data_IF_102204260382
#
_entry.id   IF_102204260382
#
_cell.length_a   1.000
_cell.length_b   1.000
_cell.length_c   1.000
_cell.angle_alpha   90.00
_cell.angle_beta   90.00
_cell.angle_gamma   90.00
#
_symmetry.space_group_name_H-M   'P 1'
#
loop_
_entity.id
_entity.type
_entity.pdbx_description
1 polymer ?
#
# COMPACT_ATOMS: atom_id res chain seq x y z
N UNK A 1 -61.37 17.16 -33.15
CA UNK A 1 -60.40 17.78 -33.72
C UNK A 1 -59.43 18.40 -33.10
N UNK A 2 -58.29 17.66 -32.84
CA UNK A 2 -57.13 17.95 -31.73
C UNK A 2 -55.74 17.84 -32.35
N UNK A 3 -54.97 18.65 -32.95
CA UNK A 3 -53.91 18.42 -33.78
C UNK A 3 -53.06 19.46 -32.68
N UNK A 4 -51.89 18.48 -31.98
CA UNK A 4 -50.30 18.91 -31.70
C UNK A 4 -49.65 18.30 -32.62
N UNK A 5 -48.96 18.36 -33.66
CA UNK A 5 -47.82 17.85 -34.26
C UNK A 5 -46.74 18.62 -33.86
N UNK A 6 -45.39 18.00 -32.77
CA UNK A 6 -44.30 18.63 -33.45
C UNK A 6 -43.02 17.27 -32.80
N UNK A 7 -42.40 16.28 -33.35
CA UNK A 7 -41.51 16.19 -33.86
C UNK A 7 -40.18 16.27 -32.75
N UNK A 8 -39.69 15.37 -32.24
CA UNK A 8 -38.40 14.84 -31.85
C UNK A 8 -37.18 15.85 -31.43
N UNK A 9 -36.14 15.03 -30.78
CA UNK A 9 -34.77 15.44 -30.90
C UNK A 9 -34.47 15.53 -29.27
N UNK A 10 -34.06 15.12 -28.74
CA UNK A 10 -32.41 15.06 -27.55
C UNK A 10 -32.59 13.85 -26.76
N UNK A 11 -32.99 12.70 -27.04
CA UNK A 11 -31.20 11.83 -27.14
C UNK A 11 -30.01 12.72 -26.68
N UNK A 12 -30.34 12.84 -25.11
CA UNK A 12 -28.83 13.01 -24.39
C UNK A 12 -28.37 11.67 -23.91
N UNK A 13 -27.59 11.36 -25.08
CA UNK A 13 -25.74 11.57 -25.10
C UNK A 13 -25.94 10.95 -23.35
N UNK A 14 -25.73 10.04 -22.98
CA UNK A 14 -24.24 8.76 -22.82
C UNK A 14 -23.32 9.88 -21.78
N UNK A 15 -22.92 9.01 -20.75
CA UNK A 15 -21.58 9.18 -20.38
C UNK A 15 -21.53 9.89 -18.60
N UNK A 16 -22.16 9.35 -17.68
CA UNK A 16 -21.52 9.33 -16.29
C UNK A 16 -22.18 8.18 -14.77
N UNK A 17 -21.16 6.96 -15.87
CA UNK A 17 -20.80 5.58 -15.39
C UNK A 17 -19.93 4.84 -16.06
N UNK A 18 -18.91 5.84 -16.21
CA UNK A 18 -17.59 5.08 -16.13
C UNK A 18 -17.12 4.95 -14.93
N UNK A 19 -17.68 3.36 -14.33
CA UNK A 19 -17.75 2.94 -13.09
C UNK A 19 -15.85 2.68 -13.63
N UNK A 20 -15.34 3.46 -12.89
CA UNK A 20 -13.91 3.89 -12.76
C UNK A 20 -13.27 1.91 -12.60
N UNK A 21 -13.33 1.59 -13.26
CA UNK A 21 -12.78 -0.13 -13.27
C UNK A 21 -10.71 0.31 -12.73
N UNK A 22 -10.49 1.04 -12.71
CA UNK A 22 -9.03 0.76 -11.92
C UNK A 22 -8.24 -0.13 -11.47
N UNK A 23 -8.93 -0.90 -12.15
CA UNK A 23 -7.70 -1.83 -11.86
C UNK A 23 -6.50 -1.63 -11.66
N UNK A 24 -5.80 -0.96 -10.58
CA UNK A 24 -4.61 -0.53 -10.43
C UNK A 24 -2.86 -1.32 -10.93
N UNK A 25 -2.76 -0.86 -11.93
CA UNK A 25 -1.80 -1.98 -12.82
C UNK A 25 -0.45 -2.10 -12.27
N UNK A 26 -0.10 -1.98 -11.12
CA UNK A 26 1.35 -1.99 -10.19
C UNK A 26 0.81 -2.56 -8.76
N UNK A 27 0.84 -3.71 -8.40
CA UNK A 27 0.94 -4.07 -7.22
C UNK A 27 2.22 -4.58 -7.28
N UNK A 28 3.37 -4.27 -6.28
CA UNK A 28 4.36 -4.94 -6.29
C UNK A 28 4.81 -5.46 -4.59
N UNK A 29 5.21 -6.75 -5.21
CA UNK A 29 5.51 -7.34 -3.86
C UNK A 29 6.64 -7.07 -3.23
N UNK A 30 6.61 -7.61 -2.17
CA UNK A 30 7.85 -6.97 -1.36
C UNK A 30 9.25 -8.42 -1.33
N UNK A 31 10.31 -7.91 -1.90
CA UNK A 31 11.35 -8.94 -2.52
C UNK A 31 11.79 -9.65 -1.17
N UNK A 32 11.56 -10.73 -0.55
CA UNK A 32 12.32 -11.25 0.62
C UNK A 32 13.81 -11.83 0.95
N UNK A 33 14.48 -11.99 -0.52
CA UNK A 33 16.03 -12.25 -0.84
C UNK A 33 16.27 -11.16 0.49
N UNK A 34 16.24 -9.52 0.18
CA UNK A 34 16.05 -8.09 1.10
C UNK A 34 16.36 -8.81 2.16
N UNK A 35 15.80 -9.71 3.45
CA UNK A 35 15.12 -9.66 4.33
C UNK A 35 16.14 -9.54 5.23
N UNK A 36 17.50 -9.80 4.97
CA UNK A 36 18.74 -9.66 5.99
C UNK A 36 19.32 -8.38 5.98
N UNK A 37 19.12 -8.18 4.84
CA UNK A 37 19.42 -6.47 4.73
C UNK A 37 18.81 -5.74 5.23
N UNK A 38 17.43 -5.75 5.19
CA UNK A 38 16.16 -4.78 6.41
C UNK A 38 16.34 -5.79 7.44
N UNK A 39 16.62 -6.33 8.16
CA UNK A 39 16.78 -6.35 9.48
C UNK A 39 18.24 -5.80 9.83
N UNK A 40 19.75 -5.78 8.95
CA UNK A 40 20.33 -5.33 9.50
C UNK A 40 20.29 -3.07 9.59
N UNK A 41 19.31 -2.78 8.84
CA UNK A 41 18.97 -1.44 8.79
C UNK A 41 17.98 -1.17 9.86
N UNK A 42 17.12 -2.26 9.65
CA UNK A 42 15.62 -2.05 11.00
C UNK A 42 16.55 -1.96 12.36
N UNK A 43 17.39 -2.88 12.67
CA UNK A 43 17.64 -3.10 14.00
C UNK A 43 19.01 -3.24 14.62
N UNK A 44 19.58 -2.71 15.47
CA UNK A 44 20.97 -2.95 16.13
C UNK A 44 21.59 -4.36 15.66
N UNK A 45 23.09 -4.01 15.77
CA UNK A 45 23.62 -5.59 15.11
C UNK A 45 23.81 -6.38 15.92
N UNK A 46 23.58 -6.23 17.52
CA UNK A 46 22.88 -7.16 18.37
C UNK A 46 22.08 -8.03 18.49
N UNK A 47 21.11 -7.16 17.69
CA UNK A 47 19.28 -7.66 17.77
C UNK A 47 19.62 -8.18 16.61
N UNK A 48 19.85 -7.47 15.42
CA UNK A 48 19.65 -8.08 13.96
C UNK A 48 20.56 -10.01 14.24
N UNK A 49 21.58 -9.61 14.90
CA UNK A 49 22.31 -11.41 14.86
C UNK A 49 21.34 -12.44 15.51
N UNK A 50 20.40 -11.47 16.50
CA UNK A 50 19.65 -12.67 17.11
C UNK A 50 18.43 -12.77 16.37
N UNK A 51 18.24 -12.01 15.74
CA UNK A 51 16.10 -12.19 15.11
C UNK A 51 17.36 -13.17 13.87
N UNK A 52 18.58 -12.76 13.35
CA UNK A 52 18.83 -14.07 12.32
C UNK A 52 19.48 -15.56 12.63
N UNK A 53 19.13 -15.57 14.34
CA UNK A 53 19.67 -16.92 14.47
C UNK A 53 18.76 -17.47 15.03
N UNK A 54 17.39 -16.62 14.93
CA UNK A 54 16.37 -17.70 15.71
C UNK A 54 14.98 -17.56 14.36
N UNK A 55 15.41 -19.25 14.06
CA UNK A 55 14.41 -19.53 12.90
C UNK A 55 12.81 -19.20 13.01
N UNK A 56 12.38 -19.13 14.49
CA UNK A 56 11.23 -18.39 14.57
C UNK A 56 10.79 -17.48 14.28
N UNK A 57 11.60 -16.65 14.50
CA UNK A 57 11.49 -15.04 14.83
C UNK A 57 11.86 -13.91 13.63
N UNK A 58 12.83 -15.33 12.84
CA UNK A 58 13.15 -14.94 11.05
C UNK A 58 11.83 -15.15 10.22
N UNK A 59 10.96 -16.32 10.70
CA UNK A 59 9.84 -16.78 9.81
C UNK A 59 9.09 -15.86 9.90
N UNK A 60 8.15 -15.36 11.01
CA UNK A 60 7.66 -14.67 11.89
C UNK A 60 7.58 -13.09 10.79
N UNK A 61 9.13 -12.42 10.46
CA UNK A 61 9.14 -11.28 9.96
C UNK A 61 9.11 -11.64 8.74
N UNK A 62 9.35 -12.80 7.86
CA UNK A 62 9.11 -12.88 6.61
C UNK A 62 7.60 -13.11 6.33
N UNK A 63 6.90 -13.71 6.89
CA UNK A 63 5.47 -13.44 6.75
C UNK A 63 4.86 -11.97 6.98
N UNK A 64 5.16 -11.21 7.86
CA UNK A 64 4.66 -10.31 7.86
C UNK A 64 4.87 -9.34 7.06
N UNK A 65 6.33 -9.32 6.10
CA UNK A 65 6.76 -8.84 4.93
C UNK A 65 5.95 -9.23 3.69
N UNK A 66 6.10 -10.76 3.73
CA UNK A 66 4.73 -11.44 2.81
C UNK A 66 3.35 -10.88 2.68
N UNK A 67 2.86 -10.03 3.35
CA UNK A 67 1.54 -9.55 3.98
C UNK A 67 1.49 -8.39 3.17
N UNK A 68 3.01 -7.86 3.22
CA UNK A 68 2.51 -6.03 2.37
C UNK A 68 2.54 -5.82 1.01
N UNK A 69 1.92 -4.66 0.70
CA UNK A 69 1.53 -4.79 -0.86
C UNK A 69 2.02 -3.05 -0.70
N UNK A 70 2.58 -2.68 -2.19
CA UNK A 70 3.18 -1.14 -2.54
C UNK A 70 2.26 -1.16 -3.67
N UNK A 71 1.38 -0.32 -3.65
CA UNK A 71 0.57 -0.09 -4.71
C UNK A 71 0.64 1.28 -5.33
N UNK A 72 0.79 1.38 -6.77
CA UNK A 72 0.80 3.13 -7.29
C UNK A 72 -1.05 3.33 -7.81
N UNK A 73 -1.60 4.42 -7.47
CA UNK A 73 -2.55 4.91 -7.58
C UNK A 73 -2.77 6.51 -8.14
N UNK A 74 -3.79 6.89 -8.01
CA UNK A 74 -3.72 9.06 -8.29
C UNK A 74 -3.15 9.30 -6.93
N UNK A 75 -3.23 10.29 -7.19
CA UNK A 75 -2.64 11.46 -5.80
C UNK A 75 -3.80 11.51 -5.16
N UNK A 76 -4.99 11.86 -5.63
CA UNK A 76 -6.61 11.79 -4.64
C UNK A 76 -6.54 10.44 -4.28
N UNK A 77 -6.66 9.40 -5.01
CA UNK A 77 -6.61 8.09 -3.96
C UNK A 77 -5.81 7.83 -3.42
N UNK A 78 -4.47 8.27 -3.18
CA UNK A 78 -3.94 7.94 -2.18
C UNK A 78 -3.95 9.29 -0.97
N UNK A 79 -4.47 9.86 -1.15
CA UNK A 79 -4.16 11.35 0.09
C UNK A 79 -5.61 10.96 1.03
N UNK A 80 -6.28 9.80 0.88
CA UNK A 80 -7.06 9.37 1.74
C UNK A 80 -6.80 8.39 2.76
N UNK A 81 -5.68 8.15 2.97
CA UNK A 81 -5.21 7.29 3.85
C UNK A 81 -4.26 7.99 4.86
N UNK A 82 -4.11 7.51 5.86
CA UNK A 82 -2.96 7.90 6.67
C UNK A 82 -1.39 7.95 6.07
N UNK A 83 -0.91 8.79 6.82
CA UNK A 83 0.64 9.24 6.28
C UNK A 83 1.12 8.23 6.87
N UNK A 84 2.09 7.15 6.00
CA UNK A 84 3.47 6.52 6.60
C UNK A 84 4.07 7.14 7.22
N UNK A 85 4.72 8.53 7.45
CA UNK A 85 5.70 9.15 8.18
C UNK A 85 4.73 9.20 9.39
N UNK A 86 3.90 8.81 9.73
CA UNK A 86 3.06 9.15 11.11
C UNK A 86 3.20 8.00 12.26
N UNK A 87 3.42 6.76 11.55
CA UNK A 87 3.71 5.45 11.91
C UNK A 87 5.63 4.98 11.79
N UNK A 88 6.74 5.78 11.42
CA UNK A 88 8.02 5.38 11.49
C UNK A 88 8.13 4.90 12.52
N UNK A 89 9.10 4.37 13.11
CA UNK A 89 10.09 3.82 14.18
C UNK A 89 11.24 4.63 14.10
N UNK A 90 12.01 5.03 12.83
CA UNK A 90 13.44 5.29 12.33
C UNK A 90 13.47 6.97 11.55
N UNK A 91 14.37 7.46 11.09
CA UNK A 91 14.21 8.18 9.99
C UNK A 91 13.28 7.80 8.68
N UNK A 92 12.31 8.37 8.64
CA UNK A 92 11.44 8.33 7.66
C UNK A 92 12.23 8.76 6.04
N UNK A 93 13.06 8.23 5.07
CA UNK A 93 13.85 8.63 3.81
C UNK A 93 12.85 9.46 3.08
N UNK A 94 11.66 9.05 2.75
CA UNK A 94 10.79 8.79 1.56
C UNK A 94 9.68 10.19 1.08
N UNK A 95 10.36 11.38 1.37
CA UNK A 95 9.25 12.96 0.96
C UNK A 95 9.02 12.82 -0.49
N UNK A 96 9.74 12.80 -1.58
CA UNK A 96 9.63 13.03 -2.61
C UNK A 96 10.42 11.76 -4.05
N UNK A 97 11.38 10.85 -3.61
CA UNK A 97 11.56 9.66 -4.75
C UNK A 97 11.67 8.23 -4.00
N UNK A 98 10.50 8.17 -3.92
CA UNK A 98 10.03 6.85 -3.14
C UNK A 98 10.38 5.97 -4.43
N UNK A 99 11.16 4.64 -3.99
CA UNK A 99 11.15 3.73 -4.90
C UNK A 99 10.74 2.47 -3.78
N UNK A 100 9.85 1.48 -4.81
CA UNK A 100 9.18 0.57 -4.28
C UNK A 100 10.13 -0.57 -3.97
N UNK A 101 11.11 -0.88 -5.37
CA UNK A 101 12.23 -1.72 -4.76
C UNK A 101 12.96 -1.64 -4.04
N UNK A 102 13.37 -0.68 -3.12
CA UNK A 102 14.00 -0.38 -1.76
C UNK A 102 13.37 0.04 -0.43
N UNK A 103 11.88 -0.04 -0.68
CA UNK A 103 10.98 -0.01 0.57
C UNK A 103 11.63 -1.03 1.91
N UNK A 104 11.56 -0.63 2.78
CA UNK A 104 11.83 -1.31 4.27
C UNK A 104 11.12 -1.32 5.14
N UNK A 105 9.87 -2.70 4.99
CA UNK A 105 8.81 -2.28 6.00
C UNK A 105 9.06 -2.24 7.35
N UNK A 106 10.08 -2.89 7.79
CA UNK A 106 10.53 -3.01 9.33
C UNK A 106 10.76 -1.70 10.10
N UNK A 107 10.96 -0.88 9.23
CA UNK A 107 11.17 0.76 9.62
C UNK A 107 9.95 1.53 10.14
N UNK A 108 9.01 0.63 9.99
CA UNK A 108 7.79 1.02 10.34
C UNK A 108 6.93 0.10 11.41
N UNK A 109 6.20 0.87 12.33
CA UNK A 109 4.98 0.35 13.28
C UNK A 109 4.08 -0.12 12.62
N UNK A 110 3.98 -1.07 11.66
CA UNK A 110 2.75 -1.14 11.14
C UNK A 110 1.71 -1.77 12.22
N UNK A 111 0.99 -1.70 12.94
CA UNK A 111 0.03 -2.26 13.99
C UNK A 111 -0.98 -3.09 13.11
N UNK A 112 -0.98 -4.40 12.80
CA UNK A 112 -1.49 -5.26 12.38
C UNK A 112 -2.59 -5.02 13.73
N UNK A 113 -3.77 -4.44 13.31
CA UNK A 113 -5.25 -4.03 13.66
C UNK A 113 -5.70 -5.93 13.75
N UNK A 114 -5.77 -6.18 15.26
CA UNK A 114 -6.45 -7.94 15.50
C UNK A 114 -7.73 -7.68 15.61
N UNK A 115 -8.16 -7.00 14.04
CA UNK A 115 -9.58 -7.07 13.53
C UNK A 115 -9.56 -6.92 11.55
N UNK A 116 -9.52 -8.08 11.37
CA UNK A 116 -10.31 -7.87 9.51
C UNK A 116 -10.39 -6.57 8.89
N UNK A 117 -9.74 -5.95 9.05
CA UNK A 117 -9.53 -4.20 8.36
C UNK A 117 -8.06 -4.11 7.60
N UNK A 118 -7.47 -4.62 6.38
CA UNK A 118 -7.15 -3.79 5.47
C UNK A 118 -6.34 -2.69 5.92
N UNK A 119 -5.48 -2.10 6.52
CA UNK A 119 -4.52 -1.05 6.96
C UNK A 119 -3.91 -0.80 5.36
N UNK A 120 -4.09 0.56 5.48
CA UNK A 120 -3.36 1.38 3.95
C UNK A 120 -2.96 2.58 4.67
N UNK A 121 -1.33 2.88 4.13
CA UNK A 121 -0.45 3.86 4.56
C UNK A 121 -0.70 4.69 3.06
N UNK A 122 -0.54 5.82 3.06
CA UNK A 122 -0.40 7.10 2.51
C UNK A 122 1.57 6.66 2.54
N UNK A 123 2.13 6.77 1.36
CA UNK A 123 3.56 7.39 0.99
C UNK A 123 3.70 8.72 1.08
N UNK A 124 4.29 9.20 2.30
CA UNK A 124 4.25 10.74 1.80
C UNK A 124 4.60 11.76 0.60
N UNK A 125 3.96 12.52 0.20
CA UNK A 125 4.24 13.25 -1.23
C UNK A 125 4.40 12.39 -2.17
N UNK A 126 3.71 11.28 -2.57
CA UNK A 126 3.86 10.24 -3.80
C UNK A 126 2.34 9.57 -4.15
N UNK A 127 2.49 9.39 -4.92
CA UNK A 127 1.27 8.54 -5.82
C UNK A 127 1.37 6.97 -5.33
N UNK A 128 1.98 6.61 -4.18
CA UNK A 128 2.08 5.19 -3.66
C UNK A 128 1.45 4.81 -2.39
N UNK A 129 0.77 4.03 -2.24
CA UNK A 129 0.52 3.83 -0.73
C UNK A 129 0.82 2.22 -0.48
N UNK A 130 0.89 1.94 0.95
CA UNK A 130 0.97 0.32 1.24
C UNK A 130 0.40 -0.16 1.78
N UNK A 131 -0.26 -1.27 1.43
CA UNK A 131 -1.55 -2.29 1.96
C UNK A 131 -0.58 -3.48 2.33
N UNK A 132 -1.61 -3.24 3.99
CA UNK A 132 -1.36 -4.90 4.84
C UNK A 132 -2.46 -5.56 4.23
N UNK A 133 -1.70 -6.76 4.03
CA UNK A 133 -3.16 -7.70 3.51
C UNK A 133 -2.89 -9.10 4.94
N UNK A 134 -4.37 -8.93 5.38
CA UNK A 134 -4.38 -10.55 6.35
C UNK A 134 -4.98 -11.57 5.48
N UNK A 135 -3.77 -12.28 5.28
CA UNK A 135 -3.78 -13.33 4.81
C UNK A 135 -4.18 -14.95 5.87
N UNK A 136 -6.06 -14.62 5.99
CA UNK A 136 -6.08 -15.59 6.61
C UNK A 136 -5.97 -17.02 5.99
N UNK A 137 -5.28 -17.91 6.99
CA UNK A 137 -5.14 -19.26 6.66
C UNK A 137 -6.02 -19.92 6.93
#
# INVERSE_FOLDING_TARGET
MKIFKSTIVFLFLVTSSIVFSQTSSHIKEIDDSKLTTFIHKAYNSAEANNILNDNVRLNQLREEIENIRIVKATKEHVAQFQKLSTISIKDYPYFKNFNPSNFNPLLFNFKVANSKSKSAFQVDGTEYYILIIDQKK
#
